data_IF_795414866547
#
_entry.id   IF_795414866547
#
_cell.length_a   1.000
_cell.length_b   1.000
_cell.length_c   1.000
_cell.angle_alpha   90.00
_cell.angle_beta   90.00
_cell.angle_gamma   90.00
#
_symmetry.space_group_name_H-M   'P 1'
#
loop_
_entity.id
_entity.type
_entity.pdbx_description
1 polymer ?
#
# COMPACT_ATOMS: atom_id res chain seq x y z
N UNK A 1 8.65 -5.57 9.12
CA UNK A 1 10.13 -5.57 7.81
C UNK A 1 10.82 -4.77 8.15
N UNK A 2 11.96 -5.80 7.84
CA UNK A 2 13.67 -5.40 7.84
C UNK A 2 13.71 -3.90 7.06
N UNK A 3 13.89 -3.16 7.20
CA UNK A 3 14.82 -1.96 6.77
C UNK A 3 16.01 -2.46 5.78
N UNK A 4 15.89 -2.09 4.32
CA UNK A 4 17.12 -2.30 3.97
C UNK A 4 17.41 -0.92 3.45
N UNK A 5 19.05 -0.69 3.43
CA UNK A 5 19.16 0.71 3.15
C UNK A 5 20.11 1.25 1.70
N UNK A 6 20.03 -0.23 0.80
CA UNK A 6 19.97 -0.31 -0.29
C UNK A 6 19.01 0.81 -1.39
N UNK A 7 17.68 0.74 -0.19
CA UNK A 7 16.49 1.79 -1.12
C UNK A 7 16.36 3.08 -0.31
N UNK A 8 17.73 3.90 0.76
CA UNK A 8 17.35 4.65 1.34
C UNK A 8 17.27 6.14 0.24
N UNK A 9 15.88 6.83 0.64
CA UNK A 9 15.78 7.81 -0.53
C UNK A 9 17.35 9.08 -0.05
N UNK A 10 17.53 9.26 -1.44
CA UNK A 10 18.45 10.61 -1.28
C UNK A 10 18.09 11.58 -0.76
N UNK A 11 18.62 12.21 0.38
CA UNK A 11 18.69 12.98 1.71
C UNK A 11 18.27 12.64 2.93
N UNK A 12 17.56 11.13 2.83
CA UNK A 12 17.54 10.75 4.20
C UNK A 12 19.19 10.60 5.44
N UNK A 13 18.68 11.27 6.25
CA UNK A 13 19.62 11.15 7.63
C UNK A 13 18.77 10.33 8.92
N UNK A 14 19.18 9.34 8.68
CA UNK A 14 18.84 8.39 10.09
C UNK A 14 18.89 9.18 11.69
N UNK A 15 20.19 9.79 11.51
CA UNK A 15 19.87 10.83 12.72
C UNK A 15 19.46 11.54 13.25
N UNK A 16 18.30 12.50 12.53
CA UNK A 16 17.43 12.61 12.42
C UNK A 16 15.83 12.44 13.20
N UNK A 17 16.03 11.38 12.73
CA UNK A 17 14.38 9.82 12.95
C UNK A 17 15.16 9.07 14.05
N UNK A 18 16.60 9.25 14.64
CA UNK A 18 16.91 7.85 15.81
C UNK A 18 16.13 7.60 16.92
N UNK A 19 15.13 8.98 17.36
CA UNK A 19 14.40 9.23 18.67
C UNK A 19 12.60 8.33 17.88
N UNK A 20 12.85 7.97 16.70
CA UNK A 20 11.55 7.37 15.86
C UNK A 20 12.21 6.46 15.39
N UNK A 21 11.66 5.24 15.91
CA UNK A 21 12.08 3.77 15.20
C UNK A 21 13.93 3.22 15.05
N UNK A 22 14.45 3.86 15.80
CA UNK A 22 16.12 4.25 15.93
C UNK A 22 16.23 4.83 14.34
N UNK A 23 15.50 5.56 13.48
CA UNK A 23 15.99 6.07 12.15
C UNK A 23 15.78 5.42 11.15
N UNK A 24 15.19 3.98 11.20
CA UNK A 24 14.27 3.24 10.23
C UNK A 24 12.79 3.44 10.30
N UNK A 25 12.68 3.98 8.49
CA UNK A 25 11.09 3.96 8.15
C UNK A 25 10.67 3.15 8.64
N UNK A 26 9.05 2.92 8.46
CA UNK A 26 8.15 2.04 8.58
C UNK A 26 7.74 2.31 6.62
N UNK A 27 7.73 1.14 6.91
CA UNK A 27 7.23 1.20 5.28
C UNK A 27 6.02 0.77 4.87
N UNK A 28 5.10 1.44 4.38
CA UNK A 28 3.76 1.26 4.46
C UNK A 28 3.17 1.17 2.48
N UNK A 29 2.64 0.82 2.68
CA UNK A 29 1.65 0.26 1.34
C UNK A 29 0.73 1.10 1.38
N UNK A 30 0.01 2.03 0.53
CA UNK A 30 -1.13 2.60 0.14
C UNK A 30 -1.86 2.25 -1.09
N UNK A 31 -3.30 2.35 -0.76
CA UNK A 31 -3.79 2.71 -2.13
C UNK A 31 -5.14 3.28 -1.87
N UNK A 32 -5.02 4.74 -2.77
CA UNK A 32 -6.25 5.63 -2.48
C UNK A 32 -7.43 4.94 -3.32
N UNK A 33 -8.35 5.44 -2.49
CA UNK A 33 -10.18 4.33 -2.35
C UNK A 33 -10.74 5.42 -2.14
N UNK A 34 -11.25 6.44 -2.66
CA UNK A 34 -11.76 7.52 -2.85
C UNK A 34 -13.15 7.41 -2.18
N UNK A 35 -14.07 6.21 -2.80
CA UNK A 35 -15.49 5.48 -2.53
C UNK A 35 -15.60 4.47 -1.32
N UNK A 36 -14.49 4.42 -1.12
CA UNK A 36 -14.44 3.09 0.12
C UNK A 36 -14.58 4.28 1.11
N UNK A 37 -15.49 3.94 1.91
CA UNK A 37 -16.05 4.75 3.27
C UNK A 37 -16.16 3.76 4.65
N UNK A 38 -15.65 2.00 4.00
CA UNK A 38 -15.70 1.30 5.33
C UNK A 38 -14.28 1.70 6.17
N UNK A 39 -14.68 2.08 7.47
CA UNK A 39 -14.28 2.32 8.27
C UNK A 39 -13.43 1.22 8.84
N UNK A 40 -13.84 0.04 9.06
CA UNK A 40 -13.04 -0.96 9.51
C UNK A 40 -12.40 -1.65 8.55
N UNK A 41 -11.53 -1.36 8.33
CA UNK A 41 -10.48 -2.13 6.92
C UNK A 41 -9.79 -2.96 7.80
N UNK A 42 -9.58 -4.35 8.66
CA UNK A 42 -8.54 -5.10 8.85
C UNK A 42 -7.05 -4.93 8.15
N UNK A 43 -6.39 -4.23 8.30
CA UNK A 43 -5.39 -3.85 7.30
C UNK A 43 -3.74 -5.23 7.99
N UNK A 44 -3.71 -6.14 7.23
CA UNK A 44 -2.50 -6.95 7.53
C UNK A 44 -1.46 -6.41 7.42
N UNK A 45 -0.63 -6.78 8.77
CA UNK A 45 0.54 -6.45 9.31
C UNK A 45 1.63 -7.21 7.97
N UNK A 46 2.35 -6.66 7.35
CA UNK A 46 3.29 -7.28 5.99
C UNK A 46 4.67 -7.05 6.57
N UNK A 47 5.20 -8.24 6.73
CA UNK A 47 6.59 -8.76 7.15
C UNK A 47 7.71 -8.40 6.08
N UNK A 48 7.36 -8.82 5.00
CA UNK A 48 8.58 -8.94 4.22
C UNK A 48 7.88 -7.59 2.73
N UNK A 49 8.40 -7.13 1.97
CA UNK A 49 8.03 -6.64 1.02
C UNK A 49 7.36 -6.97 -0.49
N UNK A 50 8.00 -8.01 -1.02
CA UNK A 50 7.44 -9.02 -2.10
C UNK A 50 5.86 -9.01 -1.66
N UNK A 51 5.56 -9.47 -0.59
CA UNK A 51 4.20 -9.60 0.07
C UNK A 51 3.40 -8.67 0.04
N UNK A 52 3.96 -7.41 0.02
CA UNK A 52 3.65 -6.27 0.32
C UNK A 52 3.26 -5.71 -0.91
N UNK A 53 4.03 -6.00 -2.35
CA UNK A 53 3.82 -5.66 -3.22
C UNK A 53 2.46 -6.27 -4.12
N UNK A 54 2.69 -7.35 -4.17
CA UNK A 54 1.77 -8.76 -3.90
C UNK A 54 0.74 -8.10 -3.62
N UNK A 55 0.46 -8.08 -2.61
CA UNK A 55 -0.97 -7.28 -2.24
C UNK A 55 -1.75 -6.14 -2.52
N UNK A 56 -1.08 -5.47 -2.82
CA UNK A 56 -1.20 -3.99 -3.70
C UNK A 56 -1.65 -4.37 -5.21
N UNK A 57 -0.99 -4.64 -5.63
CA UNK A 57 -0.69 -5.65 -7.21
C UNK A 57 -2.42 -6.06 -7.56
N UNK A 58 -2.49 -6.93 -5.98
CA UNK A 58 -3.83 -7.89 -6.27
C UNK A 58 -5.11 -7.02 -6.14
N UNK A 59 -4.97 -5.63 -5.28
CA UNK A 59 -6.00 -4.83 -4.75
C UNK A 59 -6.94 -4.09 -6.44
N UNK A 60 -5.16 -3.83 -7.16
CA UNK A 60 -5.37 -3.06 -8.17
C UNK A 60 -6.15 -3.45 -9.24
N UNK A 61 -5.65 -4.88 -9.34
CA UNK A 61 -6.25 -5.77 -10.34
C UNK A 61 -8.20 -5.88 -10.36
N UNK A 62 -8.47 -5.96 -9.11
CA UNK A 62 -9.96 -6.11 -8.37
C UNK A 62 -10.63 -5.16 -8.28
N UNK A 63 -9.82 -4.09 -8.48
CA UNK A 63 -10.60 -2.62 -8.42
C UNK A 63 -11.05 -2.58 -10.05
N UNK A 64 -9.83 -2.80 -11.00
CA UNK A 64 -10.19 -3.03 -12.17
C UNK A 64 -10.79 -3.46 -12.67
N UNK A 65 -11.18 -4.97 -12.13
CA UNK A 65 -12.01 -6.32 -12.59
C UNK A 65 -13.78 -5.47 -12.33
N UNK A 66 -13.78 -4.98 -11.09
CA UNK A 66 -14.74 -4.64 -10.66
C UNK A 66 -15.42 -3.16 -11.60
N UNK A 67 -14.24 -2.33 -11.90
CA UNK A 67 -14.92 -1.20 -12.32
C UNK A 67 -15.79 -1.33 -13.91
N UNK A 68 -14.50 -2.70 -14.42
CA UNK A 68 -15.33 -2.98 -16.02
C UNK A 68 -16.49 -3.66 -15.85
N UNK A 69 -17.29 -4.58 -14.63
CA UNK A 69 -18.32 -5.10 -14.83
C UNK A 69 -19.24 -4.20 -14.44
N UNK A 70 -19.14 -3.16 -13.79
CA UNK A 70 -20.36 -1.84 -13.17
C UNK A 70 -20.49 -1.33 -14.44
N UNK A 71 -19.23 -0.58 -15.56
CA UNK A 71 -19.27 -0.22 -17.02
C UNK A 71 -20.42 -0.52 -17.94
N UNK A 72 -19.94 -2.59 -17.95
CA UNK A 72 -20.83 -3.44 -19.37
C UNK A 72 -21.88 -3.26 -18.41
N UNK A 73 -22.30 -3.15 -17.12
CA UNK A 73 -23.85 -3.09 -16.37
C UNK A 73 -24.66 -2.01 -17.57
N UNK A 74 -23.77 -0.76 -17.17
CA UNK A 74 -24.75 0.23 -17.66
C UNK A 74 -24.77 0.50 -18.91
N UNK A 75 -24.01 -0.02 -19.95
CA UNK A 75 -24.38 -0.04 -21.25
C UNK A 75 -25.67 -1.07 -21.81
N UNK A 76 -26.09 -2.10 -20.64
CA UNK A 76 -26.97 -2.66 -21.34
C UNK A 76 -28.40 -2.13 -20.67
N UNK A 77 -28.51 -1.45 -20.23
CA UNK A 77 -29.84 -0.54 -19.48
C UNK A 77 -30.16 0.57 -19.98
#
# INVERSE_FOLDING_TARGET
MKWNDEYIPEGWNKDNFKDYNNGEPDVVFMAYAPNNTKKDIKIPYIVDYDDGDKIQQKYFEEKAKNNNKENKNKENN
#
